data_IF_101356060631
#
_entry.id   IF_101356060631
#
_cell.length_a   1.000
_cell.length_b   1.000
_cell.length_c   1.000
_cell.angle_alpha   90.00
_cell.angle_beta   90.00
_cell.angle_gamma   90.00
#
_symmetry.space_group_name_H-M   'P 1'
#
loop_
_entity.id
_entity.type
_entity.pdbx_description
1 polymer ?
#
# COMPACT_ATOMS: atom_id res chain seq x y z
N UNK A 1 -16.29 6.53 -8.96
CA UNK A 1 -15.49 6.88 -7.90
C UNK A 1 -14.45 6.62 -7.53
N UNK A 2 -13.70 7.46 -6.88
CA UNK A 2 -12.28 7.69 -5.82
C UNK A 2 -11.88 6.99 -5.39
N UNK A 3 -10.70 6.79 -5.37
CA UNK A 3 -9.89 5.71 -4.21
C UNK A 3 -8.56 6.02 -4.06
N UNK A 4 -8.62 6.21 -2.45
CA UNK A 4 -7.49 6.69 -1.59
C UNK A 4 -6.11 6.20 -2.75
N UNK A 5 -6.25 4.81 -1.91
CA UNK A 5 -5.24 3.85 -1.79
C UNK A 5 -5.11 2.79 -2.46
N UNK A 6 -4.41 2.22 -4.14
CA UNK A 6 -4.60 0.81 -4.25
C UNK A 6 -2.93 -0.07 -2.99
N UNK A 7 -4.18 -1.38 -2.77
CA UNK A 7 -3.64 -2.29 -1.95
C UNK A 7 -2.72 -3.47 -2.53
N UNK A 8 -1.84 -3.20 -3.37
CA UNK A 8 -0.89 -4.32 -3.43
C UNK A 8 -0.47 -4.83 -2.98
N UNK A 9 -0.23 -6.34 -2.67
CA UNK A 9 -0.19 -7.21 -2.21
C UNK A 9 -0.35 -9.20 -3.02
N UNK A 10 0.44 -10.05 -2.09
CA UNK A 10 0.43 -11.14 -2.43
C UNK A 10 -1.06 -11.83 -1.94
N UNK A 11 -1.15 -12.69 -2.88
CA UNK A 11 -2.42 -13.67 -2.76
C UNK A 11 -2.58 -14.32 -0.55
N UNK A 12 -1.35 -14.56 -0.52
CA UNK A 12 -1.16 -15.23 0.96
C UNK A 12 -0.85 -14.17 2.43
N UNK A 13 -0.83 -12.95 1.39
CA UNK A 13 -1.02 -11.89 2.45
C UNK A 13 -2.35 -10.99 2.54
N UNK A 14 -3.37 -11.93 2.08
CA UNK A 14 -4.39 -11.27 1.25
C UNK A 14 -5.15 -11.34 2.89
N UNK A 15 -5.28 -11.98 3.81
CA UNK A 15 -6.03 -12.30 5.24
C UNK A 15 -5.29 -10.45 5.97
N UNK A 16 -4.10 -10.52 6.27
CA UNK A 16 -3.67 -9.17 6.73
C UNK A 16 -4.27 -7.76 5.78
N UNK A 17 -3.95 -7.53 4.70
CA UNK A 17 -4.02 -6.83 3.87
C UNK A 17 -5.47 -6.01 4.24
N UNK A 18 -6.04 -7.33 4.36
CA UNK A 18 -7.88 -7.11 4.38
C UNK A 18 -8.06 -6.65 5.75
N UNK A 19 -7.74 -7.15 6.86
CA UNK A 19 -7.54 -6.37 8.07
C UNK A 19 -6.92 -4.90 8.13
N UNK A 20 -5.68 -4.82 7.45
CA UNK A 20 -5.36 -2.71 7.28
C UNK A 20 -6.00 -2.31 6.83
N UNK A 21 -6.88 -2.61 5.21
CA UNK A 21 -7.80 -1.93 4.72
C UNK A 21 -9.27 -1.88 5.48
N UNK A 22 -9.34 -2.83 6.14
CA UNK A 22 -10.94 -2.23 6.75
C UNK A 22 -10.37 -1.53 7.98
N UNK A 23 -9.26 -1.17 8.46
CA UNK A 23 -8.85 -0.17 9.84
C UNK A 23 -8.77 1.02 8.36
N UNK A 24 -8.42 1.24 7.43
CA UNK A 24 -8.35 2.47 6.65
C UNK A 24 -10.07 2.96 6.56
N UNK A 25 -11.04 1.57 5.98
CA UNK A 25 -12.00 2.25 5.96
C UNK A 25 -12.75 2.89 7.01
N UNK A 26 -12.47 2.49 8.10
CA UNK A 26 -12.83 2.60 9.42
C UNK A 26 -12.04 4.66 9.88
N UNK A 27 -10.97 4.76 9.25
CA UNK A 27 -10.84 6.17 8.84
C UNK A 27 -11.08 6.76 7.94
N UNK A 28 -12.01 6.62 7.04
CA UNK A 28 -12.80 7.43 5.64
C UNK A 28 -11.68 7.73 4.74
N UNK A 29 -10.58 6.66 4.91
CA UNK A 29 -10.06 6.07 3.76
C UNK A 29 -10.53 5.15 2.62
N UNK A 30 -10.66 5.14 1.54
CA UNK A 30 -11.16 4.55 0.56
C UNK A 30 -10.12 3.84 -0.46
N UNK A 31 -10.22 2.51 0.38
CA UNK A 31 -9.07 1.59 -0.40
C UNK A 31 -8.84 0.68 -1.39
N UNK A 32 -8.83 0.56 -2.71
CA UNK A 32 -9.12 -0.40 -3.70
C UNK A 32 -8.39 -1.87 -3.70
N UNK A 33 -9.01 -2.81 -3.23
CA UNK A 33 -8.33 -4.38 -2.68
C UNK A 33 -9.12 -5.05 -3.79
N UNK A 34 -8.24 -6.19 -4.25
CA UNK A 34 -9.10 -7.17 -5.29
C UNK A 34 -10.64 -7.76 -4.98
N UNK A 35 -10.22 -7.93 -3.64
CA UNK A 35 -12.02 -8.64 -3.11
C UNK A 35 -12.85 -7.68 -2.56
N UNK A 36 -13.11 -6.89 -3.41
CA UNK A 36 -13.80 -6.12 -2.99
C UNK A 36 -14.45 -5.11 -4.37
N UNK A 37 -13.28 -5.10 -5.08
CA UNK A 37 -13.60 -4.27 -6.41
C UNK A 37 -13.60 -5.19 -8.20
N UNK A 38 -12.82 -6.64 -7.23
CA UNK A 38 -12.94 -7.09 -9.01
C UNK A 38 -14.26 -8.38 -8.92
N UNK A 39 -15.02 -7.91 -9.61
CA UNK A 39 -16.19 -9.45 -9.78
C UNK A 39 -15.99 -9.93 -10.26
N UNK A 40 -16.04 -11.11 -10.05
CA UNK A 40 -16.21 -13.07 -10.66
C UNK A 40 -16.65 -12.76 -12.28
N UNK A 41 -15.25 -13.38 -12.80
CA UNK A 41 -15.50 -13.54 -14.51
C UNK A 41 -15.19 -12.51 -15.60
N UNK A 42 -14.52 -11.62 -14.72
CA UNK A 42 -13.82 -10.11 -15.28
C UNK A 42 -12.54 -10.39 -15.44
N UNK A 43 -11.57 -9.48 -15.80
CA UNK A 43 -10.13 -9.29 -16.17
C UNK A 43 -9.86 -8.08 -15.07
N UNK A 44 -8.87 -8.87 -14.07
CA UNK A 44 -8.43 -8.09 -13.17
C UNK A 44 -7.96 -6.50 -13.44
N UNK A 45 -7.00 -6.95 -14.79
CA UNK A 45 -5.88 -5.90 -15.28
C UNK A 45 -6.78 -5.29 -15.89
N UNK A 46 -7.60 -5.42 -16.52
CA UNK A 46 -8.56 -4.21 -17.90
C UNK A 46 -9.37 -3.51 -16.34
N UNK A 47 -9.60 -3.93 -15.06
CA UNK A 47 -10.50 -3.45 -14.42
C UNK A 47 -9.41 -2.31 -13.25
N UNK A 48 -8.42 -3.14 -13.02
CA UNK A 48 -7.82 -2.05 -12.43
C UNK A 48 -7.05 -0.90 -13.59
N UNK A 49 -6.89 -1.13 -14.42
CA UNK A 49 -6.63 -0.26 -16.01
C UNK A 49 -7.89 1.62 -15.66
N UNK A 50 -8.71 0.52 -15.72
CA UNK A 50 -10.66 1.64 -15.90
C UNK A 50 -10.01 2.34 -14.18
N UNK A 51 -9.39 1.70 -13.34
CA UNK A 51 -9.68 2.71 -12.13
C UNK A 51 -8.39 3.23 -11.69
N UNK A 52 -7.26 2.93 -12.22
CA UNK A 52 -6.13 3.48 -11.65
C UNK A 52 -5.65 5.09 -12.22
N UNK A 53 -6.77 6.04 -12.90
CA UNK A 53 -6.69 7.45 -13.33
C UNK A 53 -6.89 7.64 -11.31
N UNK A 54 -8.41 6.90 -11.10
CA UNK A 54 -9.17 7.44 -9.94
C UNK A 54 -8.40 6.74 -8.32
N UNK A 55 -7.14 6.59 -8.86
CA UNK A 55 -6.15 6.34 -7.50
C UNK A 55 -5.18 7.32 -7.46
N UNK A 56 -5.38 7.72 -5.65
CA UNK A 56 -4.27 8.74 -5.43
C UNK A 56 -2.46 8.28 -4.79
N UNK A 57 -2.93 7.07 -4.40
CA UNK A 57 -1.38 6.26 -4.28
C UNK A 57 -1.52 4.71 -4.12
N UNK A 58 -0.28 4.28 -3.79
CA UNK A 58 -0.48 2.66 -3.79
C UNK A 58 0.63 2.77 -2.67
N UNK A 59 -0.40 1.58 -1.97
CA UNK A 59 0.63 0.70 -1.08
C UNK A 59 1.06 -1.03 -1.35
N UNK A 60 2.10 -0.97 -1.24
CA UNK A 60 2.62 -2.33 -1.76
C UNK A 60 3.07 -3.26 -0.43
N UNK A 61 2.01 -4.11 -0.20
CA UNK A 61 2.67 -4.91 1.16
C UNK A 61 3.58 -5.75 0.94
N UNK A 62 4.31 -5.92 1.66
CA UNK A 62 5.54 -7.39 2.06
C UNK A 62 5.38 -8.37 2.98
N UNK A 63 4.70 -9.25 3.06
CA UNK A 63 4.66 -9.94 3.89
C UNK A 63 6.17 -11.55 3.92
N UNK A 64 5.23 -12.48 4.32
CA UNK A 64 6.09 -13.83 4.55
C UNK A 64 6.72 -14.11 3.23
N UNK A 65 5.82 -13.92 2.01
CA UNK A 65 5.88 -14.46 0.37
C UNK A 65 6.59 -13.47 -0.11
N UNK A 66 6.97 -12.80 0.66
CA UNK A 66 8.20 -11.72 0.32
C UNK A 66 7.63 -11.08 -1.40
N UNK A 67 8.31 -10.28 -2.11
CA UNK A 67 7.80 -9.20 -3.11
C UNK A 67 7.09 -9.92 -4.43
N UNK A 68 6.45 -11.53 -3.77
CA UNK A 68 5.76 -12.21 -5.07
C UNK A 68 4.53 -11.38 -6.26
N UNK A 69 3.99 -9.80 -5.79
CA UNK A 69 3.18 -9.27 -6.77
C UNK A 69 4.42 -7.79 -7.79
N UNK A 70 5.02 -8.04 -6.89
CA UNK A 70 5.97 -7.39 -7.58
C UNK A 70 6.96 -7.65 -8.76
N UNK A 71 7.13 -8.89 -9.26
CA UNK A 71 7.67 -10.12 -9.66
C UNK A 71 6.87 -9.36 -11.55
N UNK A 72 5.30 -9.72 -11.39
CA UNK A 72 4.47 -9.63 -12.72
C UNK A 72 4.54 -8.16 -13.26
N UNK A 73 4.73 -8.50 -14.35
CA UNK A 73 5.11 -7.38 -15.45
C UNK A 73 4.21 -6.01 -15.29
N UNK A 74 3.09 -6.97 -15.47
CA UNK A 74 1.84 -6.13 -15.07
C UNK A 74 1.44 -4.83 -13.93
N UNK A 75 1.73 -5.70 -12.76
CA UNK A 75 2.10 -5.19 -11.19
C UNK A 75 3.22 -3.86 -11.75
N UNK A 76 4.22 -4.11 -11.97
CA UNK A 76 5.54 -3.17 -12.38
C UNK A 76 4.96 -1.34 -12.84
N UNK A 77 4.23 -2.23 -13.96
CA UNK A 77 3.42 -1.32 -15.13
C UNK A 77 2.42 -0.61 -14.57
N UNK A 78 1.92 -1.22 -13.46
CA UNK A 78 1.05 0.30 -12.59
C UNK A 78 1.59 0.94 -11.79
N UNK A 79 2.72 0.02 -11.10
CA UNK A 79 3.59 1.27 -10.13
C UNK A 79 3.86 2.13 -10.56
N UNK A 80 5.05 2.10 -11.99
CA UNK A 80 5.44 3.02 -12.98
C UNK A 80 4.48 4.22 -13.27
N UNK A 81 3.30 3.48 -13.69
CA UNK A 81 2.26 5.11 -13.87
C UNK A 81 1.86 5.86 -12.47
N UNK A 82 2.09 5.16 -11.34
CA UNK A 82 1.81 5.87 -10.12
C UNK A 82 3.38 7.12 -9.99
N UNK A 83 3.99 6.14 -10.02
CA UNK A 83 6.14 6.99 -10.57
C UNK A 83 5.75 8.44 -11.13
N UNK A 84 5.52 8.03 -12.09
CA UNK A 84 5.31 8.91 -13.44
C UNK A 84 4.61 10.52 -13.15
N UNK A 85 3.36 9.27 -12.47
CA UNK A 85 2.28 10.42 -12.16
C UNK A 85 2.77 11.23 -10.62
N UNK A 86 3.69 11.65 -10.29
CA UNK A 86 4.47 11.38 -8.78
C UNK A 86 3.55 11.65 -7.65
N UNK A 87 2.89 10.52 -7.73
CA UNK A 87 1.93 9.93 -6.72
C UNK A 87 2.58 8.99 -5.73
N UNK A 88 2.16 8.87 -4.63
CA UNK A 88 3.02 8.16 -2.99
C UNK A 88 2.61 7.04 -3.59
N UNK A 89 3.86 6.03 -4.23
CA UNK A 89 4.16 4.59 -3.45
C UNK A 89 4.90 4.46 -2.49
N UNK A 90 3.98 3.39 -1.36
CA UNK A 90 4.42 3.26 0.18
C UNK A 90 4.51 1.79 -0.05
N UNK A 91 5.39 1.55 -0.22
CA UNK A 91 6.40 0.04 0.27
C UNK A 91 5.39 -0.22 2.47
N UNK A 92 4.79 -1.44 2.08
CA UNK A 92 4.36 -1.26 3.83
C UNK A 92 5.20 -2.93 3.85
N UNK A 93 5.63 -3.26 5.06
CA UNK A 93 5.94 -4.53 5.52
C UNK A 93 4.98 -5.05 6.56
N UNK A 94 4.48 -6.34 6.57
CA UNK A 94 3.53 -6.76 7.52
C UNK A 94 4.19 -7.43 8.70
N UNK A 95 3.48 -7.55 9.24
CA UNK A 95 3.61 -8.74 10.82
C UNK A 95 4.43 -9.92 10.59
N UNK A 96 4.02 -10.36 9.41
CA UNK A 96 4.18 -12.06 9.62
C UNK A 96 5.55 -11.84 8.13
N UNK A 97 6.45 -10.87 8.13
CA UNK A 97 7.64 -11.14 7.89
C UNK A 97 8.98 -10.56 8.53
N UNK A 98 9.58 -12.09 8.13
CA UNK A 98 10.72 -12.93 9.41
C UNK A 98 11.57 -12.21 9.25
N UNK A 99 11.73 -11.67 7.97
CA UNK A 99 13.34 -10.98 7.75
C UNK A 99 13.02 -9.89 7.00
N UNK A 100 13.91 -8.88 6.88
CA UNK A 100 13.74 -7.71 5.94
C UNK A 100 13.35 -7.89 4.20
N UNK A 101 12.74 -7.84 3.54
CA UNK A 101 12.51 -7.97 2.24
C UNK A 101 13.18 -7.27 1.63
N UNK A 102 13.86 -8.01 0.38
CA UNK A 102 14.91 -7.32 -0.48
C UNK A 102 13.86 -6.50 -1.49
N UNK A 103 13.52 -4.97 -1.07
CA UNK A 103 13.15 -4.44 -1.52
C UNK A 103 13.47 -4.67 -3.17
N UNK A 104 12.37 -4.04 -4.07
CA UNK A 104 13.18 -4.12 -5.37
C UNK A 104 13.96 -2.33 -5.37
N UNK A 105 14.99 -2.08 -5.99
CA UNK A 105 15.60 -0.99 -6.33
C UNK A 105 14.82 0.25 -6.68
N UNK A 106 13.86 0.06 -7.28
CA UNK A 106 12.80 0.98 -7.18
C UNK A 106 11.92 1.80 -6.82
N UNK A 107 12.23 1.08 -5.24
CA UNK A 107 11.49 1.45 -4.26
C UNK A 107 12.59 1.52 -3.19
N UNK A 108 13.65 1.70 -3.37
CA UNK A 108 14.75 1.64 -2.19
C UNK A 108 15.07 2.98 -1.51
N UNK A 109 14.81 4.26 -2.52
CA UNK A 109 14.50 5.33 -1.85
C UNK A 109 13.40 5.66 -0.83
N UNK A 110 12.39 4.93 -1.01
CA UNK A 110 11.11 5.59 -0.73
C UNK A 110 11.03 5.15 0.88
N UNK A 111 10.47 5.85 1.95
CA UNK A 111 9.80 5.66 3.68
C UNK A 111 9.08 4.85 3.56
N UNK A 112 9.52 3.51 4.16
CA UNK A 112 8.57 2.52 4.19
C UNK A 112 7.81 2.67 5.34
N UNK A 113 6.85 1.80 5.75
CA UNK A 113 5.93 1.94 6.47
C UNK A 113 6.14 0.13 7.13
N UNK A 114 6.73 -0.30 8.30
CA UNK A 114 6.49 -1.68 9.26
C UNK A 114 6.01 -1.74 9.94
N UNK A 115 4.88 -3.04 9.40
CA UNK A 115 3.96 -3.10 10.66
C UNK A 115 4.90 -4.07 12.28
N UNK A 116 5.81 -4.14 11.98
CA UNK A 116 6.49 -4.67 13.51
C UNK A 116 6.97 -4.13 13.86
N UNK A 117 7.18 -2.59 14.04
CA UNK A 117 7.65 -1.78 14.55
C UNK A 117 7.06 -1.30 15.75
N UNK A 118 7.62 -1.36 16.88
CA UNK A 118 7.16 -0.74 17.97
C UNK A 118 7.00 0.31 18.69
N UNK A 119 7.83 1.02 18.27
CA UNK A 119 8.28 2.44 18.19
C UNK A 119 7.17 3.49 17.64
N UNK A 120 6.92 3.53 16.52
CA UNK A 120 5.62 3.53 16.10
C UNK A 120 4.83 3.13 15.76
N UNK A 121 3.45 4.20 15.82
CA UNK A 121 2.17 3.42 15.00
C UNK A 121 2.29 3.36 13.38
N UNK A 122 2.32 2.39 13.27
CA UNK A 122 2.22 2.19 11.61
C UNK A 122 1.14 2.34 10.65
N UNK A 123 -0.33 2.30 11.37
CA UNK A 123 -1.22 2.81 10.43
C UNK A 123 -1.43 3.81 10.61
N UNK A 124 -1.05 4.97 11.68
CA UNK A 124 -0.96 6.55 11.57
C UNK A 124 -0.03 6.58 10.73
N UNK A 125 1.50 5.71 10.57
CA UNK A 125 2.23 6.08 9.29
C UNK A 125 2.01 5.80 8.00
N UNK A 126 0.89 4.73 7.61
CA UNK A 126 0.66 4.62 6.05
C UNK A 126 -0.43 5.48 6.10
N UNK A 127 -1.77 5.76 7.04
CA UNK A 127 -2.66 7.13 6.73
C UNK A 127 -1.66 7.94 6.53
N UNK A 128 -1.07 8.74 7.34
CA UNK A 128 0.11 9.84 6.74
C UNK A 128 0.34 10.04 5.32
N UNK A 129 1.37 8.52 4.82
CA UNK A 129 1.57 8.43 3.63
C UNK A 129 0.40 8.58 2.37
N UNK A 130 -0.73 8.12 2.68
CA UNK A 130 -2.28 8.18 1.52
C UNK A 130 -2.99 9.42 1.77
N UNK A 131 -2.50 10.22 3.02
CA UNK A 131 -2.97 11.83 2.69
C UNK A 131 -2.03 12.89 2.26
N UNK A 132 -1.22 12.47 2.58
CA UNK A 132 0.31 13.79 2.72
C UNK A 132 0.30 14.32 3.48
N UNK A 133 -1.00 14.67 4.71
CA UNK A 133 -0.85 15.66 5.64
C UNK A 133 -0.31 14.61 6.99
N UNK A 134 0.33 15.38 7.48
CA UNK A 134 0.92 14.79 8.61
C UNK A 134 -0.20 14.95 10.29
N UNK A 135 -0.05 13.40 10.79
CA UNK A 135 -1.00 13.45 11.85
C UNK A 135 -0.62 14.49 12.77
N UNK A 136 -1.57 15.07 13.77
CA UNK A 136 -1.07 16.06 14.51
C UNK A 136 -0.31 15.13 15.88
N UNK A 137 -0.44 14.29 15.78
CA UNK A 137 -0.33 13.22 17.11
C UNK A 137 1.06 12.68 16.79
N UNK A 138 1.85 12.77 15.47
CA UNK A 138 3.31 12.72 15.31
C UNK A 138 4.03 13.82 15.26
N UNK A 139 3.44 15.07 15.51
CA UNK A 139 3.94 16.24 15.77
C UNK A 139 5.22 16.61 17.25
N UNK A 140 5.08 16.55 18.07
CA UNK A 140 5.78 16.85 19.20
C UNK A 140 7.02 15.76 19.65
N UNK A 141 8.39 15.79 18.90
CA UNK A 141 9.38 15.55 19.36
C UNK A 141 10.55 16.20 19.12
N UNK A 142 10.48 17.76 18.39
CA UNK A 142 11.44 18.38 18.23
C UNK A 142 11.16 19.93 18.57
N UNK A 143 10.76 19.50 19.97
CA UNK A 143 11.01 21.35 20.67
C UNK A 143 11.81 20.45 22.37
N UNK A 144 13.05 20.05 21.87
CA UNK A 144 14.32 20.65 22.43
C UNK A 144 15.74 20.55 21.86
#
# INVERSE_FOLDING_TARGET
>A
MKFDVFLCHNTEDKPLVKEIGEHLIDKRIIPWLDVWELRPGTSWQDTLEKQLKNIKSAAIFVGQSGIGPWQKVEIKGFILQFMERKLPVIPVILRNCAETPKIPPLLKDNIWVDFRDKDSDPMERLIWGIKGIRPPQLAPYLLH
#
